data_IF_525643323675
#
_entry.id   IF_525643323675
#
_cell.length_a   1.000
_cell.length_b   1.000
_cell.length_c   1.000
_cell.angle_alpha   90.00
_cell.angle_beta   90.00
_cell.angle_gamma   90.00
#
_symmetry.space_group_name_H-M   'P 1'
#
loop_
_entity.id
_entity.type
_entity.pdbx_description
1 polymer ?
#
# COMPACT_ATOMS: atom_id res chain seq x y z
N UNK A 1 -7.26 29.00 -8.10
CA UNK A 1 -7.28 27.67 -8.73
C UNK A 1 -8.11 27.07 -9.65
N UNK A 2 -8.28 26.58 -10.98
CA UNK A 2 -9.32 26.08 -11.93
C UNK A 2 -10.11 24.93 -11.04
N UNK A 3 -11.36 25.19 -11.58
CA UNK A 3 -12.21 24.07 -10.29
C UNK A 3 -11.80 22.74 -10.91
N UNK A 4 -11.02 22.49 -11.99
CA UNK A 4 -10.73 21.19 -12.73
C UNK A 4 -9.31 20.63 -12.02
N UNK A 5 -8.38 21.97 -11.75
CA UNK A 5 -7.15 21.65 -10.87
C UNK A 5 -7.44 20.61 -9.65
N UNK A 6 -8.33 21.16 -9.22
CA UNK A 6 -8.74 21.05 -7.63
C UNK A 6 -9.77 19.47 -7.92
N UNK A 7 -10.45 19.25 -8.71
CA UNK A 7 -10.83 18.17 -8.75
C UNK A 7 -9.99 16.72 -9.12
N UNK A 8 -9.04 17.11 -9.99
CA UNK A 8 -7.96 16.16 -10.55
C UNK A 8 -6.91 15.98 -9.36
N UNK A 9 -6.61 16.98 -8.48
CA UNK A 9 -6.02 16.51 -7.14
C UNK A 9 -7.04 16.00 -5.70
N UNK A 10 -8.25 16.69 -5.83
CA UNK A 10 -9.22 15.61 -5.19
C UNK A 10 -8.99 14.11 -5.23
N UNK A 11 -9.43 13.64 -6.50
CA UNK A 11 -9.75 12.54 -7.08
C UNK A 11 -7.71 11.80 -7.00
N UNK A 12 -7.38 12.40 -7.13
CA UNK A 12 -5.98 11.47 -6.89
C UNK A 12 -5.40 11.30 -5.67
N UNK A 13 -5.57 12.27 -4.51
CA UNK A 13 -5.73 11.94 -3.25
C UNK A 13 -6.53 11.05 -2.98
N UNK A 14 -7.44 10.72 -3.22
CA UNK A 14 -8.65 9.94 -2.44
C UNK A 14 -7.85 8.44 -3.17
N UNK A 15 -7.37 8.20 -4.50
CA UNK A 15 -6.93 7.30 -5.15
C UNK A 15 -5.96 6.85 -3.94
N UNK A 16 -5.11 7.67 -4.14
CA UNK A 16 -4.11 7.47 -2.93
C UNK A 16 -3.98 7.14 -1.56
N UNK A 17 -5.22 7.66 -0.87
CA UNK A 17 -5.55 7.49 0.31
C UNK A 17 -5.95 5.92 0.53
N UNK A 18 -7.15 5.41 -0.44
CA UNK A 18 -7.34 3.58 -0.76
C UNK A 18 -6.81 2.89 -0.63
N UNK A 19 -5.29 3.38 -1.54
CA UNK A 19 -3.97 2.84 -1.69
C UNK A 19 -3.46 2.40 -0.68
N UNK A 20 -3.19 3.38 0.02
CA UNK A 20 -2.33 3.76 1.33
C UNK A 20 -3.26 2.85 1.99
N UNK A 21 -4.30 2.77 2.50
CA UNK A 21 -5.06 2.24 3.25
C UNK A 21 -5.29 0.39 2.99
N UNK A 22 -5.22 0.00 2.13
CA UNK A 22 -5.14 -1.28 1.95
C UNK A 22 -3.58 -1.60 2.16
N UNK A 23 -2.76 -1.52 1.36
CA UNK A 23 -1.30 -1.20 1.46
C UNK A 23 -0.83 -1.46 2.74
N UNK A 24 -1.01 -0.32 3.88
CA UNK A 24 -0.69 -0.23 4.87
C UNK A 24 -1.35 -2.00 6.29
N UNK A 25 -3.05 -2.09 5.59
CA UNK A 25 -3.15 -2.89 6.62
C UNK A 25 -2.56 -4.58 5.92
N UNK A 26 -2.29 -4.48 4.43
CA UNK A 26 -1.75 -5.71 4.23
C UNK A 26 -0.87 -5.96 4.76
N UNK A 27 0.41 -5.10 4.57
CA UNK A 27 1.47 -5.12 5.12
C UNK A 27 1.76 -5.58 6.52
N UNK A 28 0.45 -5.08 7.37
CA UNK A 28 0.57 -4.94 9.14
C UNK A 28 -0.07 -6.95 9.36
N UNK A 29 -0.94 -7.29 8.06
CA UNK A 29 -1.54 -8.39 8.68
C UNK A 29 -0.50 -9.76 7.72
N UNK A 30 0.66 -9.60 6.62
CA UNK A 30 1.61 -10.38 6.24
C UNK A 30 2.39 -10.51 7.49
N UNK A 31 3.51 -9.44 8.40
CA UNK A 31 3.79 -9.74 9.39
C UNK A 31 3.51 -10.41 10.81
N UNK A 32 1.56 -10.93 10.92
CA UNK A 32 1.05 -11.41 11.88
C UNK A 32 1.32 -10.18 13.22
N UNK A 33 0.41 -9.34 12.65
CA UNK A 33 0.25 -8.09 13.61
C UNK A 33 -0.67 -8.79 14.68
N UNK A 34 -0.57 -10.10 15.26
CA UNK A 34 -0.90 -10.71 16.61
C UNK A 34 -0.56 -9.41 18.01
N UNK A 35 -1.27 -8.52 17.81
CA UNK A 35 -0.67 -7.59 19.19
C UNK A 35 -0.06 -6.47 19.47
N UNK A 36 1.55 -7.14 19.56
CA UNK A 36 2.97 -6.49 20.08
C UNK A 36 3.22 -5.85 18.74
N UNK A 37 3.78 -6.26 17.38
CA UNK A 37 4.28 -5.37 16.26
C UNK A 37 3.53 -4.70 15.50
N UNK A 38 1.96 -4.97 15.66
CA UNK A 38 1.56 -3.67 14.78
C UNK A 38 1.31 -2.33 14.74
N UNK A 39 1.44 -1.71 15.70
CA UNK A 39 1.94 -0.18 15.53
C UNK A 39 3.20 -0.01 15.16
N UNK A 40 4.71 0.00 15.00
CA UNK A 40 5.47 -0.15 14.58
C UNK A 40 5.88 -0.45 13.10
N UNK A 41 4.92 -1.72 12.79
CA UNK A 41 4.13 -2.05 11.41
C UNK A 41 4.08 -0.90 10.58
N UNK A 42 2.83 -0.56 11.25
CA UNK A 42 1.88 0.39 10.25
C UNK A 42 2.79 2.09 10.48
N UNK A 43 3.41 2.24 11.55
CA UNK A 43 4.04 3.38 11.22
C UNK A 43 5.09 2.91 9.96
N UNK A 44 5.88 2.12 9.82
CA UNK A 44 6.89 1.70 8.82
C UNK A 44 5.71 2.33 7.77
N UNK A 45 5.07 1.13 7.62
CA UNK A 45 4.40 1.24 5.97
C UNK A 45 3.87 2.97 5.61
N UNK A 46 3.00 3.50 6.93
CA UNK A 46 2.41 4.53 6.62
C UNK A 46 3.76 5.73 6.12
N UNK A 47 4.78 5.32 6.32
CA UNK A 47 6.00 6.32 5.99
C UNK A 47 6.50 5.98 4.43
N UNK A 48 5.95 4.38 4.26
CA UNK A 48 6.45 3.85 2.60
C UNK A 48 5.62 4.47 1.93
N UNK A 49 4.50 4.46 2.05
CA UNK A 49 3.38 4.93 1.46
C UNK A 49 3.25 6.86 1.30
N UNK A 50 3.68 7.42 1.86
CA UNK A 50 4.24 8.76 2.36
C UNK A 50 5.43 9.55 1.08
N UNK A 51 6.31 8.22 1.57
CA UNK A 51 7.62 8.65 1.19
C UNK A 51 7.56 8.17 -0.57
N UNK A 52 6.75 7.52 -1.34
CA UNK A 52 6.57 7.31 -2.52
C UNK A 52 6.32 8.57 -2.98
N UNK A 53 5.28 8.84 -2.50
CA UNK A 53 3.89 9.94 -2.65
C UNK A 53 5.36 11.34 -3.32
N UNK A 54 5.93 11.78 -2.05
CA UNK A 54 6.68 12.60 -1.81
C UNK A 54 8.00 12.67 -2.78
N UNK A 55 8.60 11.42 -3.14
CA UNK A 55 9.92 11.07 -4.02
C UNK A 55 9.76 11.43 -4.91
N UNK A 56 8.57 10.70 -5.85
CA UNK A 56 8.02 10.68 -7.04
C UNK A 56 7.32 12.13 -7.28
N UNK A 57 6.93 12.87 -6.52
CA UNK A 57 6.73 14.40 -6.97
C UNK A 57 8.04 14.99 -6.96
N UNK A 58 8.92 15.14 -5.95
CA UNK A 58 9.97 15.90 -5.99
C UNK A 58 10.88 15.76 -7.35
N UNK A 59 10.82 14.01 -7.73
CA UNK A 59 11.76 13.56 -9.52
C UNK A 59 10.72 14.46 -10.60
N UNK A 60 9.69 14.80 -10.16
CA UNK A 60 8.64 15.18 -11.21
C UNK A 60 9.00 16.82 -11.35
N UNK A 61 9.15 17.52 -9.83
CA UNK A 61 9.20 19.12 -10.07
C UNK A 61 10.62 19.10 -10.38
N UNK A 62 11.85 18.08 -10.09
CA UNK A 62 13.35 18.06 -10.24
C UNK A 62 13.83 18.21 -11.41
N UNK A 63 13.05 17.21 -12.36
CA UNK A 63 13.59 16.43 -13.63
C UNK A 63 14.33 16.66 -14.10
N UNK A 64 14.45 18.40 -14.40
CA UNK A 64 15.67 18.83 -15.12
C UNK A 64 16.68 19.67 -14.61
N UNK A 65 16.66 19.80 -13.29
CA UNK A 65 18.33 20.09 -12.54
C UNK A 65 18.63 18.76 -11.53
N UNK A 66 17.82 17.82 -11.48
CA UNK A 66 18.72 16.79 -10.74
C UNK A 66 19.79 16.06 -11.55
N UNK A 67 21.13 15.65 -10.74
CA UNK A 67 21.84 15.12 -11.52
C UNK A 67 21.16 13.90 -11.63
N UNK A 68 22.22 13.22 -13.20
CA UNK A 68 21.26 11.39 -13.71
C UNK A 68 21.67 10.64 -12.57
N UNK A 69 22.93 10.64 -12.24
CA UNK A 69 22.50 9.36 -10.76
C UNK A 69 21.46 9.68 -10.00
N UNK A 70 21.26 10.93 -9.09
CA UNK A 70 20.18 10.95 -7.86
C UNK A 70 18.53 10.56 -8.85
N UNK A 71 18.90 10.95 -10.16
CA UNK A 71 17.24 10.46 -10.95
C UNK A 71 16.95 9.43 -10.70
N UNK A 72 18.31 8.64 -11.38
CA UNK A 72 18.23 6.93 -11.50
C UNK A 72 17.83 6.44 -9.88
N UNK A 73 18.63 6.38 -9.09
CA UNK A 73 18.55 6.16 -7.97
C UNK A 73 16.97 6.44 -6.92
N UNK A 74 16.72 7.87 -7.44
CA UNK A 74 15.01 7.97 -7.16
C UNK A 74 13.68 7.06 -7.73
N UNK A 75 14.05 7.25 -9.41
CA UNK A 75 13.17 6.43 -9.87
C UNK A 75 13.41 4.97 -9.39
N UNK A 76 14.34 4.19 -8.82
CA UNK A 76 14.22 2.81 -8.87
C UNK A 76 14.02 3.27 -7.44
N UNK A 77 13.80 3.98 -6.44
CA UNK A 77 13.64 3.39 -4.88
C UNK A 77 11.99 3.62 -4.90
N UNK A 78 11.64 4.97 -5.78
CA UNK A 78 10.13 4.88 -6.28
C UNK A 78 9.60 3.62 -6.85
N UNK A 79 9.84 2.61 -7.98
CA UNK A 79 9.50 1.58 -8.66
C UNK A 79 9.56 0.45 -7.33
N UNK A 80 10.57 0.44 -6.50
CA UNK A 80 10.75 -0.47 -5.26
C UNK A 80 9.51 -0.53 -4.20
N UNK A 81 9.38 0.64 -3.77
CA UNK A 81 8.38 1.27 -3.37
C UNK A 81 7.10 0.65 -3.78
N UNK A 82 6.86 1.37 -5.03
CA UNK A 82 5.56 1.06 -6.10
C UNK A 82 5.38 -0.86 -5.83
N UNK A 83 6.62 -1.94 -5.80
CA UNK A 83 6.58 -3.34 -5.31
C UNK A 83 6.09 -3.66 -4.07
N UNK A 84 6.77 -3.20 -3.36
CA UNK A 84 6.84 -3.41 -1.71
C UNK A 84 4.80 -3.12 -1.45
N UNK A 85 4.48 -1.84 -2.27
CA UNK A 85 3.13 -1.42 -1.45
C UNK A 85 1.89 -1.89 -2.31
N UNK A 86 2.54 -2.87 -3.85
CA UNK A 86 1.83 -4.15 -4.24
C UNK A 86 1.46 -4.91 -3.20
N UNK A 87 2.39 -5.62 -3.47
CA UNK A 87 2.87 -6.89 -2.13
C UNK A 87 1.75 -6.83 -0.37
N UNK A 88 1.71 -5.37 -0.36
CA UNK A 88 0.96 -4.90 0.85
C UNK A 88 -0.77 -5.07 0.69
N UNK A 89 -0.86 -4.40 -0.57
CA UNK A 89 -2.18 -5.03 -1.33
C UNK A 89 -2.48 -6.26 -1.55
N UNK A 90 -1.59 -6.95 -2.04
CA UNK A 90 -2.34 -8.13 -2.25
C UNK A 90 -2.35 -9.30 -1.10
N UNK A 91 -1.42 -8.80 -0.41
CA UNK A 91 -1.37 -9.24 1.27
C UNK A 91 -3.00 -9.32 1.86
N UNK A 92 -2.91 -7.52 1.72
CA UNK A 92 -4.37 -7.93 2.63
C UNK A 92 -5.64 -8.49 2.30
N UNK A 93 -5.84 -8.96 0.21
CA UNK A 93 -6.34 -9.50 -0.01
C UNK A 93 -6.45 -11.15 -0.15
N UNK A 94 -5.44 -11.41 -0.09
CA UNK A 94 -4.99 -12.74 0.16
C UNK A 94 -5.57 -13.23 1.42
N UNK A 95 -5.23 -12.54 2.43
CA UNK A 95 -5.67 -13.12 3.44
C UNK A 95 -7.14 -12.71 4.01
N UNK A 96 -7.92 -11.77 3.74
CA UNK A 96 -9.61 -12.08 3.17
C UNK A 96 -10.17 -13.27 2.58
N UNK A 97 -9.56 -13.51 1.09
CA UNK A 97 -9.65 -14.58 0.60
C UNK A 97 -9.55 -16.18 1.68
N UNK A 98 -8.50 -16.50 2.18
CA UNK A 98 -8.17 -17.07 3.06
C UNK A 98 -9.10 -17.14 4.32
N UNK A 99 -9.12 -16.38 5.02
CA UNK A 99 -10.53 -16.63 6.05
C UNK A 99 -11.97 -16.24 5.75
N UNK A 100 -12.64 -16.38 4.34
CA UNK A 100 -13.44 -16.68 3.32
C UNK A 100 -13.69 -18.47 3.07
N UNK A 101 -12.66 -18.65 2.78
CA UNK A 101 -12.17 -20.30 2.67
C UNK A 101 -12.59 -21.22 3.27
N UNK A 102 -11.97 -20.22 4.72
CA UNK A 102 -11.83 -21.36 6.12
C UNK A 102 -13.23 -21.86 6.58
N UNK A 103 -13.83 -20.35 6.66
CA UNK A 103 -15.21 -20.49 6.85
C UNK A 103 -16.30 -21.17 6.10
N UNK A 104 -15.93 -21.31 5.24
CA UNK A 104 -16.53 -22.55 4.26
C UNK A 104 -16.36 -23.68 4.33
N UNK A 105 -15.43 -23.86 5.03
CA UNK A 105 -14.54 -25.61 4.97
C UNK A 105 -15.06 -25.77 6.65
N UNK A 106 -15.30 -24.88 7.49
CA UNK A 106 -15.46 -24.98 8.56
C UNK A 106 -17.31 -25.46 8.77
N UNK A 107 -17.48 -24.97 7.74
CA UNK A 107 -19.35 -24.97 7.63
C UNK A 107 -19.70 -26.41 7.06
N UNK A 108 -19.09 -27.01 5.84
CA UNK A 108 -19.12 -27.88 5.60
C UNK A 108 -18.50 -29.45 6.53
N UNK A 109 -17.50 -29.25 7.36
CA UNK A 109 -16.84 -30.02 8.28
C UNK A 109 -18.75 -30.15 9.19
N UNK A 110 -19.23 -29.05 9.99
CA UNK A 110 -20.18 -29.33 11.10
C UNK A 110 -21.45 -29.52 9.86
N UNK A 111 -21.62 -29.57 8.73
CA UNK A 111 -23.13 -30.28 8.26
C UNK A 111 -22.40 -31.66 7.87
N UNK A 112 -20.97 -32.12 7.54
CA UNK A 112 -21.00 -33.71 7.28
C UNK A 112 -20.26 -34.33 9.13
N UNK A 113 -20.85 -33.98 9.77
CA UNK A 113 -20.56 -34.47 11.23
C UNK A 113 -21.99 -34.53 11.74
N UNK A 114 -23.36 -33.92 11.23
CA UNK A 114 -24.68 -34.56 11.25
C UNK A 114 -25.43 -35.43 11.00
#
# INVERSE_FOLDING_TARGET
MNIFALLVGVAALFIAGCAAFFSVRGIALMFGAETEFMIPVVVMASSLEFGKLVAASFLYRHWGTCPKALRGYLCLAVVVLVCITSVGIYGYLSQAFENTVAMVEGLEEEIASL
#
